data_IF_899930080957
#
_entry.id   IF_899930080957
#
_cell.length_a   1.000
_cell.length_b   1.000
_cell.length_c   1.000
_cell.angle_alpha   90.00
_cell.angle_beta   90.00
_cell.angle_gamma   90.00
#
_symmetry.space_group_name_H-M   'P 1'
#
loop_
_entity.id
_entity.type
_entity.pdbx_description
1 polymer ?
#
# COMPACT_ATOMS: atom_id res chain seq x y z
N UNK A 1 -20.90 -39.21 -10.07
CA UNK A 1 -19.80 -38.23 -9.02
C UNK A 1 -19.75 -36.72 -9.51
N UNK A 2 -19.87 -36.26 -9.21
CA UNK A 2 -19.87 -35.20 -9.45
C UNK A 2 -18.87 -34.36 -8.39
N UNK A 3 -17.42 -34.23 -9.10
CA UNK A 3 -16.43 -33.25 -8.38
C UNK A 3 -16.78 -32.41 -7.77
N UNK A 4 -16.74 -32.02 -6.49
CA UNK A 4 -16.67 -31.04 -6.10
C UNK A 4 -15.78 -29.64 -5.84
N UNK A 5 -15.94 -29.25 -7.49
CA UNK A 5 -14.90 -27.79 -7.41
C UNK A 5 -14.91 -26.62 -6.54
N UNK A 6 -15.23 -26.63 -5.33
CA UNK A 6 -15.05 -26.01 -4.74
C UNK A 6 -13.36 -24.90 -4.74
N UNK A 7 -13.52 -23.81 -5.58
CA UNK A 7 -12.29 -22.70 -5.68
C UNK A 7 -12.09 -22.21 -4.44
N UNK A 8 -11.97 -22.91 -3.48
CA UNK A 8 -11.42 -22.52 -1.99
C UNK A 8 -9.71 -22.37 -2.64
N UNK A 9 -9.47 -20.89 -2.68
CA UNK A 9 -7.98 -21.01 -2.36
C UNK A 9 -7.40 -21.45 -0.96
N UNK A 10 -6.40 -22.36 -0.91
CA UNK A 10 -6.38 -23.25 -0.04
C UNK A 10 -5.06 -22.12 0.84
N UNK A 11 -5.57 -21.45 1.95
CA UNK A 11 -5.06 -21.88 3.24
C UNK A 11 -4.11 -20.52 4.05
N UNK A 12 -5.09 -19.72 4.18
CA UNK A 12 -5.07 -18.62 4.90
C UNK A 12 -6.19 -17.23 4.99
N UNK A 13 -7.24 -17.30 5.81
CA UNK A 13 -7.44 -15.82 5.89
C UNK A 13 -6.90 -14.47 6.39
N UNK A 14 -5.67 -14.13 5.13
CA UNK A 14 -4.59 -12.89 5.32
C UNK A 14 -5.49 -12.16 5.06
N UNK A 15 -6.24 -11.25 6.27
CA UNK A 15 -6.89 -10.05 6.13
C UNK A 15 -5.21 -9.79 5.72
N UNK A 16 -6.16 -8.35 4.51
CA UNK A 16 -4.75 -6.95 4.20
C UNK A 16 -4.73 -6.53 5.59
N UNK A 17 -5.36 -6.45 6.61
CA UNK A 17 -5.39 -5.78 7.66
C UNK A 17 -3.87 -6.89 8.26
N UNK A 18 -3.50 -7.96 8.43
CA UNK A 18 -2.70 -8.75 8.65
C UNK A 18 -1.39 -8.73 7.64
N UNK A 19 -1.26 -7.93 6.55
CA UNK A 19 -0.20 -7.50 5.86
C UNK A 19 0.27 -6.39 6.30
N UNK A 20 -0.82 -5.02 7.07
CA UNK A 20 -0.28 -4.67 7.57
C UNK A 20 0.40 -4.38 8.56
N UNK A 21 0.51 -5.42 9.71
CA UNK A 21 0.79 -5.64 11.09
C UNK A 21 2.36 -6.88 11.11
N UNK A 22 2.25 -7.02 9.65
CA UNK A 22 3.64 -7.86 9.45
C UNK A 22 4.93 -6.40 8.63
N UNK A 23 4.30 -5.33 8.13
CA UNK A 23 5.08 -4.26 7.89
C UNK A 23 5.45 -3.67 8.74
N UNK A 24 6.57 -3.66 8.79
CA UNK A 24 7.54 -2.46 10.12
C UNK A 24 7.93 -1.59 9.06
N UNK A 25 7.21 -0.22 9.92
CA UNK A 25 7.86 1.31 9.14
C UNK A 25 9.43 1.19 9.03
N UNK A 26 9.79 1.17 10.02
CA UNK A 26 11.26 1.33 9.73
C UNK A 26 11.96 0.22 8.78
N UNK A 27 10.90 -0.27 8.41
CA UNK A 27 12.03 -1.44 6.68
C UNK A 27 10.68 -0.34 5.41
N UNK A 28 9.64 -0.21 5.42
CA UNK A 28 8.84 0.35 4.71
C UNK A 28 9.55 1.32 4.02
N UNK A 29 9.75 1.59 2.75
CA UNK A 29 10.57 2.85 1.94
C UNK A 29 9.83 2.89 0.48
N UNK A 30 8.43 3.88 0.82
CA UNK A 30 8.01 4.27 -0.40
C UNK A 30 8.78 5.46 -1.56
N UNK A 31 9.38 4.61 -2.15
CA UNK A 31 9.92 5.46 -3.32
C UNK A 31 9.14 6.11 -4.19
N UNK A 32 9.28 7.36 -4.02
CA UNK A 32 8.34 8.49 -4.58
C UNK A 32 8.44 9.27 -6.17
N UNK A 33 8.91 8.35 -6.95
CA UNK A 33 9.20 8.34 -8.45
C UNK A 33 8.20 9.51 -8.97
N UNK A 34 8.43 10.57 -9.70
CA UNK A 34 7.61 11.41 -10.73
C UNK A 34 7.04 10.87 -12.14
N UNK A 35 5.79 10.30 -11.74
CA UNK A 35 5.19 9.92 -12.96
C UNK A 35 4.93 8.47 -13.08
N UNK A 36 5.45 7.69 -12.70
CA UNK A 36 5.48 5.84 -12.10
C UNK A 36 5.55 5.78 -11.04
N UNK A 37 4.58 4.49 -11.14
CA UNK A 37 4.04 3.61 -10.14
C UNK A 37 5.69 2.83 -10.00
N UNK A 38 6.34 3.14 -8.56
CA UNK A 38 7.46 2.03 -8.03
C UNK A 38 6.94 1.77 -6.64
N UNK A 39 7.41 -0.02 -6.60
CA UNK A 39 6.91 -0.52 -5.77
C UNK A 39 7.80 -0.31 -4.33
N UNK A 40 7.05 -0.17 -3.20
CA UNK A 40 7.52 0.02 -1.85
C UNK A 40 8.64 -0.52 -1.36
N UNK A 41 9.94 -0.34 -1.09
CA UNK A 41 11.25 -1.43 -0.54
C UNK A 41 10.04 -2.00 0.56
N UNK A 42 10.84 -3.31 1.34
CA UNK A 42 10.35 -3.59 2.84
C UNK A 42 9.17 -4.42 2.71
N UNK A 43 8.27 -4.23 1.42
CA UNK A 43 7.22 -5.20 1.17
C UNK A 43 7.43 -6.50 1.13
N UNK A 44 8.71 -7.04 0.53
CA UNK A 44 8.92 -8.18 0.79
C UNK A 44 9.86 -9.08 1.97
N UNK A 45 9.46 -8.87 3.36
CA UNK A 45 9.14 -8.99 4.32
C UNK A 45 7.89 -9.50 4.70
N UNK A 46 6.33 -8.53 4.55
CA UNK A 46 5.47 -9.09 4.83
C UNK A 46 5.27 -10.37 4.46
N UNK A 47 4.79 -11.34 5.41
CA UNK A 47 4.16 -12.85 5.39
C UNK A 47 3.49 -13.46 4.37
N UNK A 48 3.25 -12.26 3.32
CA UNK A 48 2.32 -12.84 3.05
C UNK A 48 2.40 -13.03 1.05
N UNK A 49 3.48 -13.76 0.81
CA UNK A 49 4.44 -14.75 -0.06
C UNK A 49 4.27 -13.56 -1.44
N UNK A 50 4.41 -12.33 -1.23
CA UNK A 50 3.69 -11.09 -2.23
C UNK A 50 2.25 -11.17 -3.00
N UNK A 51 0.93 -12.05 -1.84
CA UNK A 51 0.21 -11.71 -2.31
C UNK A 51 -0.17 -10.35 -2.55
N UNK A 52 0.35 -9.44 -1.48
CA UNK A 52 0.04 -7.74 -1.37
C UNK A 52 1.04 -7.62 -1.27
N UNK A 53 1.16 -6.27 -2.39
CA UNK A 53 2.07 -5.46 -2.57
C UNK A 53 2.13 -4.24 -2.83
N UNK A 54 2.99 -3.33 -1.92
CA UNK A 54 2.30 -2.00 -2.40
C UNK A 54 3.27 -1.21 -2.77
N UNK A 55 2.65 -0.21 -3.94
CA UNK A 55 3.34 0.72 -4.93
C UNK A 55 3.53 2.52 -4.06
N UNK A 56 3.89 2.91 -4.91
CA UNK A 56 4.51 4.60 -4.51
C UNK A 56 4.43 5.34 -5.82
N UNK A 57 3.72 6.73 -5.86
CA UNK A 57 4.21 7.45 -6.63
C UNK A 57 3.87 9.07 -6.33
N UNK A 58 4.72 9.96 -6.90
CA UNK A 58 4.65 11.17 -7.02
C UNK A 58 4.11 11.58 -7.74
N UNK A 59 3.56 12.81 -8.36
CA UNK A 59 2.44 13.25 -8.78
C UNK A 59 3.03 14.47 -9.30
N UNK A 60 3.26 15.19 -11.12
CA UNK A 60 3.66 16.23 -11.24
C UNK A 60 3.21 17.70 -11.24
N UNK A 61 2.36 17.26 -10.71
CA UNK A 61 1.37 18.62 -9.72
C UNK A 61 1.93 19.92 -8.85
N UNK A 62 1.49 20.64 -8.71
CA UNK A 62 2.02 21.87 -7.78
C UNK A 62 0.46 22.15 -6.88
N UNK A 63 0.55 21.91 -6.22
CA UNK A 63 1.73 21.14 -4.91
C UNK A 63 1.88 20.00 -5.10
N UNK A 64 2.75 19.09 -5.05
CA UNK A 64 2.98 17.66 -5.79
C UNK A 64 2.11 16.72 -4.37
N UNK A 65 1.12 15.83 -5.21
CA UNK A 65 0.24 15.27 -4.52
C UNK A 65 0.88 13.37 -4.33
N UNK A 66 1.20 12.65 -3.48
CA UNK A 66 1.70 11.39 -2.86
C UNK A 66 0.55 10.40 -2.97
N UNK A 67 0.45 9.53 -4.24
CA UNK A 67 -0.03 8.31 -4.31
C UNK A 67 -0.18 7.06 -4.07
N UNK A 68 -0.75 6.56 -3.50
CA UNK A 68 -0.65 4.90 -2.54
C UNK A 68 -1.39 4.17 -3.33
N UNK A 69 -0.80 2.84 -4.10
CA UNK A 69 -1.35 1.77 -4.66
C UNK A 69 -1.36 0.12 -3.96
N UNK A 70 -2.35 -0.18 -3.36
CA UNK A 70 -2.03 -1.74 -2.72
C UNK A 70 -2.73 -2.84 -3.66
N UNK A 71 -2.22 -3.53 -4.14
CA UNK A 71 -2.49 -4.40 -5.17
C UNK A 71 -2.82 -5.97 -3.94
N UNK A 72 -3.38 -6.40 -4.10
CA UNK A 72 -3.58 -7.90 -4.02
C UNK A 72 -4.08 -9.14 -4.75
N UNK A 73 -3.07 -10.20 -5.02
CA UNK A 73 -3.16 -11.03 -6.16
C UNK A 73 -2.69 -9.97 -7.51
N UNK A 74 -1.79 -9.27 -7.12
CA UNK A 74 -2.06 -7.74 -8.23
C UNK A 74 -3.26 -7.37 -9.02
N UNK A 75 -4.28 -7.20 -8.58
CA UNK A 75 -5.62 -7.18 -8.81
C UNK A 75 -5.67 -5.30 -7.22
N UNK A 76 -5.96 -4.07 -8.10
CA UNK A 76 -5.85 -2.97 -7.07
C UNK A 76 -7.42 -2.99 -6.04
N UNK A 77 -6.90 -3.34 -5.12
CA UNK A 77 -7.78 -2.95 -4.04
C UNK A 77 -7.63 -1.78 -2.92
N UNK A 78 -6.66 -0.93 -3.44
CA UNK A 78 -6.66 0.53 -2.57
C UNK A 78 -5.83 1.17 -3.98
N UNK A 79 -6.39 2.96 -3.89
CA UNK A 79 -5.88 3.45 -5.13
C UNK A 79 -6.08 4.95 -4.55
N UNK A 80 -5.03 5.35 -3.51
CA UNK A 80 -5.32 7.00 -2.68
C UNK A 80 -4.47 8.12 -3.27
N UNK A 81 -4.48 9.12 -2.72
CA UNK A 81 -3.92 10.28 -2.54
C UNK A 81 -3.61 10.89 -0.96
N UNK A 82 -2.56 10.46 -0.28
CA UNK A 82 -1.57 11.02 0.54
C UNK A 82 -1.13 12.99 0.57
N UNK A 83 -1.62 13.70 1.27
CA UNK A 83 -0.97 14.91 1.14
C UNK A 83 0.47 14.93 1.76
N UNK A 84 1.50 15.65 1.03
CA UNK A 84 2.25 15.61 1.80
C UNK A 84 2.48 16.77 2.80
N UNK A 85 3.59 16.63 3.49
CA UNK A 85 3.84 17.57 4.94
C UNK A 85 4.52 18.49 4.62
N UNK A 86 3.77 20.60 4.56
CA UNK A 86 4.65 21.27 4.30
C UNK A 86 5.93 21.61 5.00
N UNK A 87 6.55 22.13 4.32
CA UNK A 87 8.07 22.33 4.36
C UNK A 87 8.10 23.98 4.78
N UNK A 88 9.63 24.30 5.43
CA UNK A 88 9.56 26.00 5.37
C UNK A 88 9.76 26.67 4.85
N UNK A 89 10.13 25.94 3.23
CA UNK A 89 10.50 26.85 1.84
C UNK A 89 9.37 26.81 1.46
N UNK A 90 7.96 26.30 1.69
CA UNK A 90 6.94 26.21 1.03
C UNK A 90 6.82 25.35 -0.21
N UNK A 91 7.19 24.63 -0.27
CA UNK A 91 7.51 22.42 -0.47
C UNK A 91 6.97 21.95 -0.18
N UNK A 92 6.69 20.89 -0.09
CA UNK A 92 6.14 19.53 0.09
C UNK A 92 6.87 18.41 0.30
N UNK A 93 7.37 17.97 1.81
CA UNK A 93 8.07 17.07 2.08
C UNK A 93 7.14 15.22 1.65
N UNK A 94 7.60 14.16 1.29
CA UNK A 94 6.99 13.71 1.17
C UNK A 94 6.03 12.89 2.35
N UNK A 95 4.96 12.09 2.85
CA UNK A 95 4.97 11.50 4.08
C UNK A 95 5.81 10.40 4.26
N UNK A 96 5.74 10.28 5.71
CA UNK A 96 6.80 9.10 5.99
C UNK A 96 6.07 7.79 5.69
N UNK A 97 6.94 6.82 6.26
CA UNK A 97 6.32 5.23 6.31
C UNK A 97 5.28 5.15 7.04
N UNK A 98 5.26 5.90 8.06
CA UNK A 98 4.43 5.59 9.77
C UNK A 98 3.27 6.25 9.02
N UNK A 99 2.57 7.33 8.18
CA UNK A 99 1.95 7.97 7.71
C UNK A 99 1.42 7.14 6.77
N UNK A 100 2.16 6.62 6.07
CA UNK A 100 1.94 5.70 4.60
C UNK A 100 0.75 4.43 5.63
N UNK A 101 1.61 3.77 6.78
CA UNK A 101 0.75 2.77 7.04
C UNK A 101 -0.41 3.22 7.55
N UNK A 102 -0.57 4.16 8.82
CA UNK A 102 -1.57 4.49 9.14
C UNK A 102 -3.05 4.65 8.05
N UNK A 103 -2.52 5.46 6.91
CA UNK A 103 -3.45 5.63 5.65
C UNK A 103 -4.09 4.58 5.60
N UNK A 104 -3.40 3.75 5.19
CA UNK A 104 -3.58 2.38 4.59
C UNK A 104 -4.35 1.83 5.70
N UNK A 105 -4.46 1.51 6.31
CA UNK A 105 -4.94 0.80 7.73
C UNK A 105 -6.12 1.93 7.74
N UNK A 106 -7.00 2.84 7.74
CA UNK A 106 -7.31 3.70 7.83
C UNK A 106 -8.39 3.54 6.10
N UNK A 107 -7.89 4.17 5.22
CA UNK A 107 -8.66 3.44 4.02
C UNK A 107 -8.91 1.60 3.86
N UNK A 108 -8.38 0.81 4.47
CA UNK A 108 -8.46 -0.54 4.73
C UNK A 108 -10.21 -0.68 5.36
N UNK A 109 -9.70 0.13 6.39
CA UNK A 109 -11.29 0.41 7.42
C UNK A 109 -12.30 0.62 6.78
N UNK A 110 -12.37 1.40 5.63
CA UNK A 110 -13.69 2.21 4.87
C UNK A 110 -14.17 0.59 3.53
N UNK A 111 -13.38 -0.39 3.31
CA UNK A 111 -13.54 -1.31 2.28
C UNK A 111 -14.15 -2.19 3.26
N UNK A 112 -14.05 -2.77 4.45
CA UNK A 112 -14.39 -3.54 5.45
C UNK A 112 -15.51 -3.75 6.07
N UNK A 113 -16.77 -3.41 5.57
CA UNK A 113 -18.06 -3.52 6.01
C UNK A 113 -19.38 -3.91 5.41
#
# INVERSE_FOLDING_TARGET
>A
MPRNGSNKVRGGNHNVRDYLVNIKPQYLNCLWDKGDWTQAYGDSKASVRGADVMKSMKTSTQPPEYRILLLHEKEPLLNFTIPGRPNKNGSTDPPTSQEVIDAVAIELGKIGK
#
